data_IF_808098557246
#
_entry.id   IF_808098557246
#
_cell.length_a   1.000
_cell.length_b   1.000
_cell.length_c   1.000
_cell.angle_alpha   90.00
_cell.angle_beta   90.00
_cell.angle_gamma   90.00
#
_symmetry.space_group_name_H-M   'P 1'
#
loop_
_entity.id
_entity.type
_entity.pdbx_description
1 polymer ?
#
# COMPACT_ATOMS: atom_id res chain seq x y z
N UNK A 1 -6.44 7.00 18.38
CA UNK A 1 -5.83 5.48 19.05
C UNK A 1 -4.13 5.43 18.94
N UNK A 2 -3.71 4.10 19.32
CA UNK A 2 -2.43 3.95 19.07
C UNK A 2 -1.33 4.38 17.40
N UNK A 3 -0.55 4.90 17.21
CA UNK A 3 -0.13 4.63 16.09
C UNK A 3 1.31 4.33 15.61
N UNK A 4 1.29 4.37 14.84
CA UNK A 4 2.93 3.39 14.45
C UNK A 4 4.25 3.60 14.85
N UNK A 5 4.26 4.76 15.07
CA UNK A 5 5.58 5.55 15.55
C UNK A 5 5.61 5.10 17.63
N UNK A 6 4.54 5.84 17.70
CA UNK A 6 4.52 5.37 19.59
C UNK A 6 4.46 3.73 19.40
N UNK A 7 3.62 3.28 18.97
CA UNK A 7 4.23 1.74 19.26
C UNK A 7 5.59 1.26 19.14
N UNK A 8 6.52 2.06 18.41
CA UNK A 8 7.51 1.64 18.08
C UNK A 8 8.65 2.30 18.69
N UNK A 9 8.35 3.57 19.63
CA UNK A 9 8.92 4.38 20.56
C UNK A 9 9.90 5.46 19.19
N UNK A 10 9.50 5.56 18.19
CA UNK A 10 10.32 5.85 17.31
C UNK A 10 9.74 7.88 17.07
N UNK A 11 11.36 8.58 17.55
CA UNK A 11 11.24 10.33 17.44
C UNK A 11 10.02 10.46 16.01
N UNK A 12 9.77 11.64 15.87
CA UNK A 12 9.32 12.41 14.68
C UNK A 12 10.18 12.74 13.79
N UNK A 13 11.28 12.49 14.08
CA UNK A 13 12.70 12.87 13.11
C UNK A 13 13.02 11.71 12.06
N UNK A 14 12.76 10.43 12.82
CA UNK A 14 13.59 9.60 12.00
C UNK A 14 12.69 8.63 11.05
N UNK A 15 13.55 8.53 9.65
CA UNK A 15 12.58 8.21 8.72
C UNK A 15 11.82 6.82 8.90
N UNK A 16 10.79 7.00 8.54
CA UNK A 16 9.75 5.28 8.67
C UNK A 16 8.91 5.18 7.56
N UNK A 17 9.47 3.89 7.09
CA UNK A 17 8.75 3.03 5.89
C UNK A 17 7.35 2.31 6.67
N UNK A 18 6.12 2.25 5.64
CA UNK A 18 5.13 0.94 6.12
C UNK A 18 4.96 -0.02 5.07
N UNK A 19 4.79 -1.42 5.56
CA UNK A 19 4.40 -2.39 4.53
C UNK A 19 3.07 -2.67 5.44
N UNK A 20 1.96 -3.15 5.05
CA UNK A 20 0.54 -3.16 5.59
C UNK A 20 0.37 -4.44 4.62
N UNK A 21 -0.40 -5.09 6.05
CA UNK A 21 -1.33 -6.19 5.46
C UNK A 21 -0.47 -7.83 5.19
N UNK A 22 -0.97 -8.85 4.73
CA UNK A 22 -0.38 -10.71 4.61
C UNK A 22 1.03 -10.29 4.17
N UNK A 23 2.01 -10.73 4.22
CA UNK A 23 3.12 -11.04 3.85
C UNK A 23 3.64 -12.23 3.70
N UNK A 24 3.72 -12.98 2.54
CA UNK A 24 4.35 -14.18 2.28
C UNK A 24 5.91 -13.80 1.74
N UNK A 25 6.30 -15.00 1.62
CA UNK A 25 7.56 -14.74 0.84
C UNK A 25 8.07 -14.31 -0.28
N UNK A 26 6.99 -14.65 -1.30
CA UNK A 26 6.44 -14.49 -2.81
C UNK A 26 6.46 -12.51 -2.50
N UNK A 27 5.56 -11.64 -1.52
CA UNK A 27 5.82 -10.22 -1.33
C UNK A 27 6.62 -9.66 -1.53
N UNK A 28 8.09 -10.07 -1.62
CA UNK A 28 9.17 -9.24 -1.81
C UNK A 28 9.47 -9.23 -0.31
N UNK A 29 9.65 -9.85 0.87
CA UNK A 29 9.66 -9.74 2.35
C UNK A 29 11.40 -9.63 2.32
N UNK A 30 12.30 -10.61 1.57
CA UNK A 30 13.65 -10.33 1.49
C UNK A 30 14.45 -8.94 1.00
N UNK A 31 13.62 -8.75 -0.22
CA UNK A 31 13.63 -7.13 -0.84
C UNK A 31 13.69 -6.12 -0.14
N UNK A 32 12.97 -5.98 0.98
CA UNK A 32 12.26 -5.12 1.65
C UNK A 32 13.28 -4.49 2.70
N UNK A 33 14.44 -6.12 3.78
CA UNK A 33 15.00 -5.77 4.59
C UNK A 33 16.66 -5.33 3.59
N UNK A 34 16.23 -6.20 2.51
CA UNK A 34 17.63 -5.37 1.69
C UNK A 34 17.39 -3.78 1.20
N UNK A 35 16.33 -3.17 1.05
CA UNK A 35 16.29 -1.98 1.22
C UNK A 35 16.23 -1.44 2.51
N UNK A 36 16.13 -1.75 3.43
CA UNK A 36 16.52 -1.01 4.90
C UNK A 36 18.29 -1.34 5.09
N UNK A 37 18.89 -2.23 4.38
CA UNK A 37 19.97 -2.04 4.94
C UNK A 37 20.98 -1.10 3.72
N UNK A 38 20.16 -0.89 2.65
CA UNK A 38 20.80 0.40 1.60
C UNK A 38 20.34 1.72 2.22
N UNK A 39 19.46 2.04 3.40
CA UNK A 39 18.64 3.36 3.58
C UNK A 39 19.55 3.03 5.28
N UNK A 40 20.67 3.67 6.01
CA UNK A 40 20.93 3.21 6.99
C UNK A 40 20.42 4.42 7.89
N UNK A 41 19.41 5.09 7.74
CA UNK A 41 18.87 6.19 9.19
C UNK A 41 17.23 5.42 8.96
N UNK A 42 16.61 4.54 7.94
CA UNK A 42 15.47 4.45 8.39
C UNK A 42 14.91 3.07 8.07
N UNK A 43 13.67 3.74 8.83
CA UNK A 43 13.04 2.23 9.78
C UNK A 43 12.11 1.45 8.80
N UNK A 44 11.89 0.35 8.52
CA UNK A 44 10.38 -0.25 8.26
C UNK A 44 9.42 -0.89 9.41
N UNK A 45 8.16 -0.25 8.94
CA UNK A 45 7.49 -0.70 10.01
C UNK A 45 6.26 -2.49 9.24
N UNK A 46 6.30 -3.44 9.32
CA UNK A 46 5.59 -4.53 8.96
C UNK A 46 4.77 -4.48 9.66
N UNK A 47 3.27 -4.33 9.45
CA UNK A 47 2.02 -4.33 10.21
C UNK A 47 1.13 -5.20 9.83
N UNK A 48 0.73 -5.88 10.28
CA UNK A 48 0.41 -7.46 10.13
C UNK A 48 0.84 -9.16 9.87
N UNK A 49 -0.18 -9.97 10.02
CA UNK A 49 0.56 -11.16 9.91
C UNK A 49 1.37 -11.59 9.10
N UNK A 50 2.48 -11.79 9.19
CA UNK A 50 3.80 -12.05 8.36
C UNK A 50 3.91 -13.69 8.53
N UNK A 51 3.25 -14.17 7.53
CA UNK A 51 3.92 -16.08 6.90
C UNK A 51 5.04 -15.98 6.56
N UNK A 52 6.19 -16.01 7.58
CA UNK A 52 7.13 -15.77 7.65
C UNK A 52 7.95 -15.05 8.38
N UNK A 53 7.28 -14.25 9.53
CA UNK A 53 8.02 -13.36 10.49
C UNK A 53 9.43 -14.20 10.86
N UNK A 54 9.65 -15.13 10.87
CA UNK A 54 11.03 -15.57 11.45
C UNK A 54 12.11 -15.57 10.32
N UNK A 55 11.61 -15.40 8.65
CA UNK A 55 12.59 -15.48 7.65
C UNK A 55 12.64 -14.10 7.59
N UNK A 56 11.88 -13.19 7.99
CA UNK A 56 12.04 -11.64 8.31
C UNK A 56 13.12 -11.41 9.06
N UNK A 57 12.69 -11.77 9.92
CA UNK A 57 14.03 -11.66 11.52
C UNK A 57 15.42 -12.05 11.12
N UNK A 58 15.37 -13.73 10.48
CA UNK A 58 16.47 -14.14 10.22
C UNK A 58 17.18 -13.11 8.84
N UNK A 59 16.90 -12.43 8.03
CA UNK A 59 17.13 -11.60 7.14
C UNK A 59 17.45 -10.31 7.72
N UNK A 60 17.09 -9.91 8.73
CA UNK A 60 17.16 -8.47 9.57
C UNK A 60 18.35 -8.73 9.91
N UNK A 61 18.68 -10.28 10.87
CA UNK A 61 19.95 -10.82 11.27
C UNK A 61 21.18 -10.19 10.81
N UNK A 62 21.34 -11.31 9.90
CA UNK A 62 22.26 -11.19 8.57
C UNK A 62 22.81 -10.13 7.50
N UNK A 63 21.25 -9.14 7.81
CA UNK A 63 21.86 -7.80 7.00
C UNK A 63 22.49 -6.59 8.30
N UNK A 64 22.07 -7.09 9.46
CA UNK A 64 22.62 -6.58 10.72
C UNK A 64 21.53 -5.20 10.43
N UNK A 65 20.36 -5.36 10.19
CA UNK A 65 18.77 -4.17 10.72
C UNK A 65 18.10 -4.49 11.49
N UNK A 66 18.27 -5.61 12.24
CA UNK A 66 17.61 -6.42 13.30
C UNK A 66 16.58 -4.93 13.82
N UNK A 67 17.50 -4.05 14.23
CA UNK A 67 16.91 -2.92 15.19
C UNK A 67 16.06 -1.73 14.57
N UNK A 68 15.80 -1.96 12.81
CA UNK A 68 15.42 -0.88 12.20
C UNK A 68 14.20 -1.83 11.58
N UNK A 69 14.11 -3.04 11.46
CA UNK A 69 12.82 -3.24 10.87
C UNK A 69 12.32 -4.15 12.08
N UNK A 70 10.98 -3.61 12.23
CA UNK A 70 9.92 -4.05 12.69
C UNK A 70 8.89 -4.38 12.90
N UNK A 71 8.79 -5.71 13.41
CA UNK A 71 7.19 -6.64 13.10
C UNK A 71 6.18 -6.25 14.39
N UNK A 72 4.85 -6.04 13.34
CA UNK A 72 3.56 -5.20 14.36
C UNK A 72 2.65 -6.28 14.24
N UNK A 73 1.91 -6.59 15.03
CA UNK A 73 0.93 -7.39 15.37
C UNK A 73 -0.36 -6.96 14.32
N UNK A 74 -1.48 -7.64 13.89
CA UNK A 74 -2.43 -6.87 12.84
C UNK A 74 -3.67 -6.37 14.13
N UNK A 75 -3.94 -5.31 12.99
CA UNK A 75 -4.86 -4.13 13.46
C UNK A 75 -6.21 -3.80 12.52
N UNK A 76 -7.45 -4.06 12.84
CA UNK A 76 -8.40 -3.82 12.92
C UNK A 76 -8.49 -3.09 10.98
N UNK A 77 -8.78 -3.51 10.34
CA UNK A 77 -9.03 -3.44 8.65
C UNK A 77 -9.24 -1.52 8.75
N UNK A 78 -10.26 -1.35 9.36
CA UNK A 78 -10.78 0.31 9.43
C UNK A 78 -9.74 1.10 10.28
N UNK A 79 -8.89 0.29 11.35
CA UNK A 79 -8.18 1.40 11.73
C UNK A 79 -6.55 1.22 11.25
N UNK A 80 -6.56 0.86 9.99
CA UNK A 80 -5.10 0.64 9.74
C UNK A 80 -4.61 1.80 9.24
N UNK A 81 -5.72 2.57 8.55
CA UNK A 81 -4.90 4.05 7.80
C UNK A 81 -4.44 4.88 9.23
N UNK A 82 -5.72 4.76 10.27
CA UNK A 82 -5.17 5.91 11.39
C UNK A 82 -3.82 5.02 12.14
N UNK A 83 -3.64 4.08 12.16
CA UNK A 83 -2.41 3.46 12.35
C UNK A 83 -1.33 3.96 11.95
N UNK A 84 -1.32 3.50 10.58
CA UNK A 84 -0.14 4.06 10.01
C UNK A 84 0.06 5.37 9.65
N UNK A 85 -0.19 6.16 9.97
CA UNK A 85 -0.18 7.65 8.93
C UNK A 85 0.65 8.39 9.69
N UNK A 86 1.36 7.77 10.30
CA UNK A 86 2.41 8.83 11.13
C UNK A 86 3.69 8.88 10.49
N UNK A 87 4.02 7.19 9.84
CA UNK A 87 5.01 7.10 8.67
C UNK A 87 4.88 8.18 7.52
N UNK A 88 6.80 7.58 7.23
CA UNK A 88 6.47 9.04 6.06
C UNK A 88 6.32 8.28 4.86
N UNK A 89 6.21 6.87 4.53
CA UNK A 89 5.92 6.19 3.02
C UNK A 89 5.52 4.93 3.20
N UNK A 90 4.36 4.66 2.70
CA UNK A 90 4.12 3.23 2.53
C UNK A 90 5.26 2.68 1.03
N UNK A 91 5.27 1.39 1.20
CA UNK A 91 6.67 0.54 0.53
C UNK A 91 5.39 -1.15 0.33
N UNK A 92 5.45 -0.88 -1.38
CA UNK A 92 4.64 -2.47 -1.53
C UNK A 92 5.09 -2.77 -2.73
N UNK A 93 5.76 -4.39 -2.46
CA UNK A 93 6.14 -4.84 -3.52
C UNK A 93 4.94 -5.81 -3.89
N UNK A 94 5.11 -5.65 -5.24
CA UNK A 94 4.31 -6.89 -6.11
C UNK A 94 4.72 -7.19 -7.32
N UNK A 95 5.62 -8.51 -6.60
CA UNK A 95 6.17 -8.83 -8.28
C UNK A 95 4.95 -10.03 -9.16
N UNK A 96 4.42 -9.47 -10.13
CA UNK A 96 3.83 -9.92 -10.95
C UNK A 96 3.99 -11.38 -11.54
N UNK A 97 4.14 -12.33 -10.51
CA UNK A 97 3.90 -14.02 -10.43
C UNK A 97 2.67 -14.32 -10.70
N UNK A 98 1.59 -13.87 -10.93
CA UNK A 98 0.26 -14.43 -10.79
C UNK A 98 -0.61 -13.45 -11.78
N UNK A 99 -1.53 -13.99 -12.33
CA UNK A 99 -2.74 -12.90 -12.84
C UNK A 99 -3.16 -11.73 -11.69
N UNK A 100 -3.69 -12.33 -10.47
CA UNK A 100 -4.21 -11.80 -9.11
C UNK A 100 -3.05 -10.76 -9.21
N UNK A 101 -1.64 -10.66 -9.09
CA UNK A 101 -0.68 -9.66 -8.84
C UNK A 101 -0.55 -8.92 -9.89
N UNK A 102 -0.96 -8.98 -11.12
CA UNK A 102 -0.92 -8.61 -12.54
C UNK A 102 -2.03 -7.51 -12.51
N UNK A 103 -3.40 -7.64 -12.06
CA UNK A 103 -4.52 -7.37 -12.59
C UNK A 103 -4.97 -6.12 -11.03
N UNK A 104 -4.71 -6.65 -9.61
CA UNK A 104 -5.47 -6.38 -8.90
C UNK A 104 -4.77 -5.14 -8.13
N UNK A 105 -6.03 -4.30 -8.03
CA UNK A 105 -5.54 -3.09 -6.62
C UNK A 105 -5.58 -3.58 -5.19
N UNK A 106 -4.45 -3.79 -4.94
CA UNK A 106 -4.75 -4.41 -3.42
C UNK A 106 -4.78 -3.10 -2.43
N UNK A 107 -5.76 -3.68 -1.46
CA UNK A 107 -6.10 -2.93 0.03
C UNK A 107 -4.99 -1.70 0.38
N UNK A 108 -3.48 -2.41 0.46
CA UNK A 108 -2.56 -1.66 0.81
C UNK A 108 -2.08 -0.43 0.27
N UNK A 109 -2.53 0.17 -0.85
CA UNK A 109 -2.18 0.72 -1.95
C UNK A 109 -3.25 1.90 -1.19
N UNK A 110 -4.47 1.60 -1.54
CA UNK A 110 -5.57 2.56 -0.62
C UNK A 110 -5.83 2.90 0.71
N UNK A 111 -5.17 1.73 1.55
CA UNK A 111 -4.99 2.11 2.65
C UNK A 111 -3.84 3.28 3.03
N UNK A 112 -2.79 3.20 2.30
CA UNK A 112 -1.87 4.26 2.38
C UNK A 112 -1.81 5.68 1.96
N UNK A 113 -3.16 5.54 0.57
CA UNK A 113 -3.78 7.15 0.22
C UNK A 113 -4.61 7.77 1.50
N UNK A 114 -5.17 6.68 2.17
CA UNK A 114 -6.38 7.06 3.16
C UNK A 114 -5.45 7.45 4.47
N UNK A 115 -4.35 7.05 4.68
CA UNK A 115 -3.08 7.62 5.66
C UNK A 115 -2.93 8.93 5.38
N UNK A 116 -2.64 9.25 3.88
CA UNK A 116 -1.98 10.35 3.52
C UNK A 116 -0.65 9.78 3.39
N UNK A 117 -0.54 8.82 3.49
CA UNK A 117 1.06 8.48 2.60
C UNK A 117 1.63 8.41 1.23
N UNK A 118 2.30 8.80 0.69
CA UNK A 118 2.98 8.47 -0.48
C UNK A 118 3.60 6.79 -0.47
N UNK A 119 3.25 6.84 -1.94
CA UNK A 119 3.86 4.99 -2.38
C UNK A 119 4.84 5.19 -2.87
N UNK A 120 6.09 4.37 -2.51
CA UNK A 120 7.10 3.61 -3.40
C UNK A 120 6.59 1.82 -3.70
N UNK A 121 6.06 2.11 -5.04
CA UNK A 121 5.42 0.38 -5.17
C UNK A 121 5.70 0.24 -6.25
N UNK A 122 6.23 -0.89 -6.46
CA UNK A 122 6.48 -2.22 -7.51
C UNK A 122 5.90 -1.90 -8.67
N UNK A 123 6.43 -1.62 -10.09
CA UNK A 123 5.48 -1.11 -11.42
C UNK A 123 4.69 -2.88 -11.49
N UNK A 124 3.02 -2.08 -12.06
CA UNK A 124 2.41 -3.14 -12.32
C UNK A 124 1.19 -2.07 -13.29
N UNK A 125 0.31 -3.01 -14.19
CA UNK A 125 -0.62 -2.62 -14.90
C UNK A 125 -1.14 -1.68 -14.72
N UNK A 126 -2.04 -2.00 -13.41
CA UNK A 126 -3.50 -1.12 -12.68
C UNK A 126 -2.76 0.03 -11.91
N UNK A 127 -1.70 -0.01 -11.17
CA UNK A 127 -0.59 1.03 -10.77
C UNK A 127 -0.76 2.02 -11.33
N UNK A 128 0.14 1.99 -12.65
CA UNK A 128 0.61 2.63 -13.82
C UNK A 128 -0.37 3.97 -13.63
N UNK A 129 -1.54 4.12 -14.07
CA UNK A 129 -2.23 5.19 -14.24
C UNK A 129 -2.76 5.95 -12.96
N UNK A 130 -2.84 5.39 -11.95
CA UNK A 130 -3.10 5.87 -10.60
C UNK A 130 -1.81 6.91 -10.47
N UNK A 131 -0.83 6.31 -10.18
CA UNK A 131 0.52 7.10 -9.24
C UNK A 131 0.88 8.20 -10.63
N UNK A 132 0.95 8.23 -11.70
CA UNK A 132 1.07 9.04 -12.87
C UNK A 132 0.11 10.28 -12.38
N UNK A 133 -1.38 9.58 -12.63
CA UNK A 133 -2.42 10.68 -12.89
C UNK A 133 -2.20 11.99 -11.32
N UNK A 134 -2.22 11.17 -10.65
CA UNK A 134 -2.33 11.80 -9.12
C UNK A 134 -1.06 12.25 -8.64
N UNK A 135 -0.19 12.14 -9.27
CA UNK A 135 1.38 12.16 -8.92
C UNK A 135 1.54 11.84 -7.10
N UNK A 136 1.49 10.27 -6.91
CA UNK A 136 1.59 10.32 -5.22
C UNK A 136 2.39 9.10 -4.81
N UNK A 137 3.53 8.84 -5.81
CA UNK A 137 4.27 8.25 -5.22
C UNK A 137 5.63 7.58 -6.56
N UNK A 138 6.41 6.95 -6.80
CA UNK A 138 7.06 5.81 -7.20
C UNK A 138 7.20 4.93 -7.65
N UNK A 139 6.86 4.83 -8.96
CA UNK A 139 7.08 3.28 -9.43
C UNK A 139 8.65 2.15 -9.70
N UNK A 140 9.20 1.72 -9.01
CA UNK A 140 10.22 0.72 -9.42
C UNK A 140 9.93 -0.70 -10.05
N UNK A 141 11.45 -0.94 -10.90
CA UNK A 141 11.56 -2.31 -11.54
C UNK A 141 11.10 -3.05 -9.82
N UNK A 142 10.21 -4.27 -9.69
CA UNK A 142 10.49 -5.52 -8.75
C UNK A 142 11.79 -6.24 -8.73
N UNK A 143 12.68 -6.71 -9.76
CA UNK A 143 13.61 -6.89 -10.24
C UNK A 143 14.73 -6.33 -9.87
N UNK A 144 14.73 -5.05 -10.06
CA UNK A 144 16.00 -4.16 -9.51
C UNK A 144 15.66 -3.34 -8.16
N UNK A 145 17.01 -4.20 -7.32
CA UNK A 145 16.54 -3.57 -5.69
C UNK A 145 17.32 -2.12 -5.61
N UNK A 146 17.78 -1.59 -6.66
CA UNK A 146 18.84 -0.08 -6.62
C UNK A 146 17.28 0.91 -7.02
N UNK A 147 16.35 0.23 -8.15
CA UNK A 147 15.38 1.18 -8.38
C UNK A 147 13.99 1.54 -7.20
N UNK A 148 13.91 0.16 -6.04
CA UNK A 148 13.69 0.55 -5.07
C UNK A 148 14.17 0.99 -4.18
N UNK A 149 15.31 0.75 -3.60
CA UNK A 149 16.21 2.06 -3.05
C UNK A 149 15.70 3.72 -3.61
N UNK A 150 16.24 4.34 -4.87
CA UNK A 150 16.06 4.99 -5.67
C UNK A 150 14.35 5.58 -5.14
N UNK A 151 13.61 4.45 -5.97
CA UNK A 151 11.95 5.27 -5.50
C UNK A 151 11.85 5.50 -4.09
N UNK A 152 12.23 4.78 -3.18
CA UNK A 152 12.44 4.83 -1.53
C UNK A 152 12.53 6.27 -1.22
N UNK A 153 13.84 6.45 -1.61
CA UNK A 153 14.66 7.75 -1.17
C UNK A 153 14.09 9.36 -1.90
N UNK A 154 13.58 8.93 -2.73
CA UNK A 154 13.05 10.15 -3.84
C UNK A 154 11.46 10.12 -3.02
N UNK A 155 10.32 9.40 -2.59
CA UNK A 155 9.41 9.89 -1.91
C UNK A 155 9.69 10.37 -0.26
N UNK A 156 10.40 9.69 -0.01
CA UNK A 156 11.25 10.22 1.73
C UNK A 156 11.74 11.30 1.43
N UNK A 157 12.87 12.30 0.25
CA UNK A 157 13.30 13.73 0.22
C UNK A 157 11.97 14.59 -0.49
N UNK A 158 11.38 13.99 -1.11
CA UNK A 158 9.62 15.13 -1.39
C UNK A 158 8.96 14.57 -0.62
N UNK A 159 8.71 14.27 -0.02
CA UNK A 159 7.88 14.04 0.99
C UNK A 159 6.33 14.93 1.05
N UNK A 160 6.53 16.02 1.08
CA UNK A 160 5.88 17.00 1.42
C UNK A 160 5.22 17.52 0.02
N UNK A 161 5.37 17.21 -0.79
CA UNK A 161 4.92 17.12 -2.34
C UNK A 161 4.29 16.23 -2.67
N UNK A 162 4.60 14.98 -2.63
CA UNK A 162 4.01 13.93 -2.50
C UNK A 162 2.39 13.37 -1.60
N UNK A 163 2.68 14.10 -0.32
CA UNK A 163 1.75 14.45 0.42
C UNK A 163 0.71 15.32 -0.11
N UNK A 164 1.30 16.12 -0.26
CA UNK A 164 -0.29 17.05 -1.17
C UNK A 164 -0.44 16.64 -2.06
N UNK A 165 -0.29 16.33 -3.45
CA UNK A 165 -0.42 15.12 -3.96
C UNK A 165 -2.14 13.83 -3.79
N UNK A 166 -1.58 13.15 -2.50
CA UNK A 166 -2.26 12.14 -2.13
C UNK A 166 -3.04 12.67 -0.87
N UNK A 167 -3.41 13.72 -0.71
CA UNK A 167 -4.58 14.22 -0.16
C UNK A 167 -5.72 14.73 -1.47
N UNK A 168 -4.95 15.02 -2.24
CA UNK A 168 -6.14 15.41 -3.57
C UNK A 168 -6.67 14.23 -3.84
N UNK A 169 -5.53 12.95 -4.16
CA UNK A 169 -5.66 11.65 -4.53
C UNK A 169 -7.02 11.16 -3.67
N UNK A 170 -6.82 11.17 -2.15
CA UNK A 170 -7.63 10.85 -1.32
C UNK A 170 -9.02 11.12 -1.40
N UNK A 171 -9.49 12.40 -1.90
CA UNK A 171 -10.79 12.92 -2.24
C UNK A 171 -11.59 11.89 -3.50
N UNK A 172 -10.79 11.33 -4.47
CA UNK A 172 -10.91 11.04 -5.55
C UNK A 172 -11.25 8.97 -5.19
N UNK A 173 -9.74 8.97 -4.39
CA UNK A 173 -9.82 7.34 -4.68
C UNK A 173 -10.07 6.72 -2.97
N UNK A 174 -11.34 6.83 -3.08
CA UNK A 174 -12.44 6.10 -1.72
C UNK A 174 -13.02 5.54 -2.11
N UNK A 175 -14.04 5.10 -1.08
CA UNK A 175 -15.04 4.03 -1.20
C UNK A 175 -16.36 4.95 -1.18
N UNK A 176 -16.39 6.12 -0.70
CA UNK A 176 -17.60 6.32 -0.49
C UNK A 176 -17.82 6.93 -1.88
N UNK A 177 -16.63 7.32 -2.92
CA UNK A 177 -17.12 7.61 -4.39
C UNK A 177 -17.39 6.56 -5.21
N UNK A 178 -16.52 5.40 -4.91
CA UNK A 178 -16.43 4.48 -5.67
C UNK A 178 -17.93 3.78 -5.52
N UNK A 179 -18.62 2.98 -4.49
CA UNK A 179 -19.88 2.93 -4.14
C UNK A 179 -20.99 4.04 -4.92
N UNK A 180 -20.76 4.89 -5.60
CA UNK A 180 -22.06 5.31 -6.35
C UNK A 180 -21.59 4.73 -7.25
N UNK A 181 -20.87 4.63 -8.16
CA UNK A 181 -20.45 3.60 -9.52
C UNK A 181 -20.89 1.94 -9.55
N UNK A 182 -20.41 1.85 -8.24
CA UNK A 182 -20.76 0.47 -8.01
C UNK A 182 -22.48 0.11 -7.95
N UNK A 183 -23.05 0.84 -6.74
CA UNK A 183 -24.57 0.78 -6.62
C UNK A 183 -25.38 1.29 -8.00
N UNK A 184 -24.62 2.31 -8.79
CA UNK A 184 -25.62 2.35 -10.02
C UNK A 184 -25.66 1.14 -11.13
N UNK A 185 -24.77 0.31 -11.20
CA UNK A 185 -24.13 -1.41 -11.60
C UNK A 185 -25.33 -1.66 -11.28
N UNK A 186 -25.78 -2.05 -10.00
CA UNK A 186 -26.78 -2.90 -9.26
C UNK A 186 -28.37 -1.83 -9.84
N UNK A 187 -28.38 -0.96 -9.79
CA UNK A 187 -29.49 -0.25 -10.63
C UNK A 187 -29.77 -0.55 -11.76
N UNK A 188 -29.31 -0.52 -12.55
CA UNK A 188 -29.07 -0.96 -14.19
C UNK A 188 -29.60 -2.10 -14.48
N UNK A 189 -29.13 -3.75 -13.34
CA UNK A 189 -29.33 -4.79 -13.42
C UNK A 189 -30.47 -4.93 -13.27
N UNK A 190 -31.44 -4.28 -11.82
CA UNK A 190 -32.55 -4.18 -11.31
C UNK A 190 -33.42 -3.64 -12.32
N UNK A 191 -33.38 -2.93 -13.38
CA UNK A 191 -34.50 -1.89 -14.14
C UNK A 191 -34.25 -3.04 -15.42
N UNK A 192 -33.33 -4.03 -16.03
CA UNK A 192 -33.61 -4.82 -17.46
C UNK A 192 -34.27 -5.92 -16.71
N UNK A 193 -33.77 -6.49 -16.04
CA UNK A 193 -34.65 -7.56 -15.32
C UNK A 193 -36.22 -7.22 -15.21
N UNK A 194 -36.44 -6.16 -14.68
CA UNK A 194 -37.87 -5.56 -14.77
C UNK A 194 -37.97 -5.30 -15.77
N UNK A 195 -37.52 -4.91 -17.08
CA UNK A 195 -38.37 -4.49 -18.18
C UNK A 195 -38.35 -6.06 -18.76
N UNK A 196 -37.48 -7.03 -18.73
CA UNK A 196 -37.49 -8.40 -19.79
C UNK A 196 -38.93 -9.26 -18.78
N UNK A 197 -39.20 -8.71 -17.44
CA UNK A 197 -40.16 -9.44 -16.85
C UNK A 197 -41.57 -9.15 -17.12
N UNK A 198 -42.37 -8.12 -18.12
CA UNK A 198 -43.10 -7.47 -18.30
C UNK A 198 -43.74 -8.69 -19.35
N UNK A 199 -44.80 -9.08 -19.04
CA UNK A 199 -45.10 -9.91 -20.65
C UNK A 199 -46.12 -9.33 -21.43
N UNK A 200 -45.80 -9.48 -22.96
CA UNK A 200 -46.61 -8.79 -23.61
C UNK A 200 -48.14 -8.93 -23.91
N UNK A 201 -48.92 -8.12 -23.03
CA UNK A 201 -50.13 -8.78 -23.00
C UNK A 201 -51.13 -8.04 -24.30
N UNK A 202 -50.78 -8.39 -25.53
CA UNK A 202 -51.74 -7.61 -26.52
C UNK A 202 -53.27 -8.08 -26.26
N UNK A 203 -53.89 -7.14 -26.60
CA UNK A 203 -56.16 -7.43 -26.48
C UNK A 203 -56.26 -8.39 -26.97
#
# INVERSE_FOLDING_TARGET
GPEVRGALGLDAGTPLLVHTGHSVREKGLPQQVELVRALPDVHLAMVGQQQGVRDVEAAARRAAVETRVHVLPTVPALEVPAFIRTANAAVIYMPPESVNARYALPNKFFEAIAAGLPVAISEGEEFRPLVQRYGIGVLFDPTDARAAVAAATEVLRNNGRYRDAVKIAARDLNWQRESVAYLQVYRDLAAAQASEARPSFNP
#
